data_IF_363689044557
#
_entry.id   IF_363689044557
#
_cell.length_a   1.000
_cell.length_b   1.000
_cell.length_c   1.000
_cell.angle_alpha   90.00
_cell.angle_beta   90.00
_cell.angle_gamma   90.00
#
_symmetry.space_group_name_H-M   'P 1'
#
loop_
_entity.id
_entity.type
_entity.pdbx_description
1 polymer ?
#
# COMPACT_ATOMS: atom_id res chain seq x y z
N UNK A 1 2.00 64.73 23.19
CA UNK A 1 2.32 63.87 23.74
C UNK A 1 2.09 62.78 22.77
N UNK A 2 4.11 62.33 23.26
CA UNK A 2 4.60 61.74 22.46
C UNK A 2 4.02 60.11 22.32
N UNK A 3 3.29 59.26 21.66
CA UNK A 3 2.98 57.69 21.54
C UNK A 3 4.24 56.94 21.64
N UNK A 4 4.94 56.19 22.65
CA UNK A 4 5.70 55.49 22.19
C UNK A 4 5.69 54.02 21.71
N UNK A 5 6.00 53.98 20.63
CA UNK A 5 6.08 52.50 19.79
C UNK A 5 7.19 52.24 20.32
N UNK A 6 6.56 50.97 21.11
CA UNK A 6 6.86 49.92 22.05
C UNK A 6 7.31 48.65 20.99
N UNK A 7 8.27 48.45 19.98
CA UNK A 7 8.70 47.95 19.05
C UNK A 7 9.15 46.58 19.66
N UNK A 8 7.65 45.48 20.47
CA UNK A 8 8.45 44.20 20.54
C UNK A 8 9.33 43.75 20.34
N UNK A 9 10.97 43.75 19.96
CA UNK A 9 11.64 43.00 19.28
C UNK A 9 11.79 41.85 19.97
N UNK A 10 10.96 40.77 19.75
CA UNK A 10 11.36 39.12 20.87
C UNK A 10 12.47 38.40 20.35
N UNK A 11 13.84 39.69 20.63
CA UNK A 11 15.23 38.78 20.42
C UNK A 11 15.17 37.03 21.16
N UNK A 12 14.47 35.99 20.45
CA UNK A 12 14.48 34.56 20.27
C UNK A 12 15.73 34.34 20.80
N UNK A 13 16.00 34.01 21.91
CA UNK A 13 17.40 33.45 22.34
C UNK A 13 17.73 32.27 21.46
N UNK A 14 19.50 32.61 21.78
CA UNK A 14 20.12 31.54 20.64
C UNK A 14 19.40 30.00 21.21
N UNK A 15 19.89 29.99 22.16
CA UNK A 15 18.94 28.70 22.63
C UNK A 15 17.28 28.11 22.05
N UNK A 16 16.50 29.25 22.18
CA UNK A 16 15.17 28.66 21.61
C UNK A 16 15.16 28.78 19.95
N UNK A 17 16.29 29.12 19.60
CA UNK A 17 16.21 29.19 18.00
C UNK A 17 16.84 27.60 17.39
N UNK A 18 17.19 27.74 18.47
CA UNK A 18 17.95 25.52 17.98
C UNK A 18 17.01 24.50 18.56
N UNK A 19 16.54 25.09 19.80
CA UNK A 19 15.49 24.12 20.49
C UNK A 19 13.85 24.18 19.30
N UNK A 20 13.72 24.77 18.37
CA UNK A 20 13.01 24.97 17.30
C UNK A 20 13.38 24.26 16.59
N UNK A 21 14.26 24.44 15.60
CA UNK A 21 14.72 23.55 14.73
C UNK A 21 15.15 22.40 14.92
N UNK A 22 15.25 22.26 16.20
CA UNK A 22 15.25 20.35 16.58
C UNK A 22 14.00 19.68 16.50
N UNK A 23 13.01 20.63 17.10
CA UNK A 23 11.54 20.08 16.91
C UNK A 23 11.05 20.14 15.63
N UNK A 24 11.19 20.88 14.90
CA UNK A 24 10.90 20.61 13.56
C UNK A 24 11.66 19.72 12.32
N UNK A 25 13.09 19.09 12.92
CA UNK A 25 13.47 18.25 12.26
C UNK A 25 12.96 16.74 12.79
N UNK A 26 12.62 17.05 14.26
CA UNK A 26 11.81 15.86 15.12
C UNK A 26 10.74 15.56 14.45
N UNK A 27 10.07 16.73 13.81
CA UNK A 27 9.01 16.51 13.46
C UNK A 27 8.24 15.83 11.87
N UNK A 28 9.69 16.46 11.40
CA UNK A 28 9.58 16.25 9.79
C UNK A 28 9.73 14.40 9.84
N UNK A 29 10.98 14.43 10.87
CA UNK A 29 11.45 12.51 10.93
C UNK A 29 10.28 11.66 11.22
N UNK A 30 9.26 12.29 12.34
CA UNK A 30 7.98 11.55 12.76
C UNK A 30 7.07 11.60 11.46
N UNK A 31 6.49 12.25 10.90
CA UNK A 31 5.68 12.70 10.09
C UNK A 31 6.24 11.82 8.75
N UNK A 32 7.55 12.06 8.51
CA UNK A 32 8.26 11.34 7.39
C UNK A 32 7.87 9.29 7.78
N UNK A 33 8.75 9.21 9.00
CA UNK A 33 8.18 7.86 9.53
C UNK A 33 6.53 7.61 9.22
N UNK A 34 5.72 7.99 10.01
CA UNK A 34 4.15 7.98 9.86
C UNK A 34 3.79 7.29 8.34
N UNK A 35 4.06 8.15 7.90
CA UNK A 35 3.10 8.28 6.14
C UNK A 35 4.48 6.87 5.20
N UNK A 36 5.11 6.52 5.34
CA UNK A 36 5.76 5.32 4.83
C UNK A 36 5.53 4.07 5.82
N UNK A 37 5.23 4.60 7.07
CA UNK A 37 4.92 3.01 7.73
C UNK A 37 3.43 2.91 7.21
N UNK A 38 2.28 3.57 6.83
CA UNK A 38 1.19 3.52 6.81
C UNK A 38 1.14 2.88 4.54
N UNK A 39 1.86 3.01 4.26
CA UNK A 39 2.36 2.77 2.74
C UNK A 39 2.54 1.20 2.79
N UNK A 40 4.16 1.22 3.32
CA UNK A 40 4.09 -0.35 4.03
C UNK A 40 3.55 -1.49 4.10
N UNK A 41 2.57 -1.27 5.28
CA UNK A 41 1.22 -1.80 5.63
C UNK A 41 0.30 -1.78 4.56
N UNK A 42 0.07 -1.53 3.39
CA UNK A 42 -0.72 -1.28 2.26
C UNK A 42 0.29 -1.86 1.57
N UNK A 43 1.21 -2.09 1.25
CA UNK A 43 1.63 -3.30 0.51
C UNK A 43 2.09 -4.29 0.77
N UNK A 44 2.42 -4.76 1.97
CA UNK A 44 1.90 -6.04 2.30
C UNK A 44 0.49 -6.35 2.42
N UNK A 45 -0.70 -5.33 2.49
CA UNK A 45 -1.87 -5.96 2.30
C UNK A 45 -1.56 -6.73 0.91
N UNK A 46 -1.59 -6.09 -0.63
CA UNK A 46 -1.47 -6.45 -1.92
C UNK A 46 -0.89 -7.71 -1.65
N UNK A 47 0.42 -7.82 -1.51
CA UNK A 47 1.49 -9.35 -1.55
C UNK A 47 0.39 -10.29 -0.74
N UNK A 48 0.04 -10.09 0.22
CA UNK A 48 -0.99 -11.08 0.88
C UNK A 48 -1.98 -11.48 -0.16
N UNK A 49 -2.48 -10.49 -0.88
CA UNK A 49 -3.80 -11.06 -1.89
C UNK A 49 -3.29 -11.19 -3.19
N UNK A 50 -2.14 -11.24 -3.35
CA UNK A 50 -1.30 -12.10 -4.86
C UNK A 50 -0.93 -13.58 -4.14
N UNK A 51 -0.70 -13.43 -3.40
CA UNK A 51 -0.44 -14.98 -2.88
C UNK A 51 -1.92 -15.90 -2.86
N UNK A 52 -2.88 -15.51 -1.87
CA UNK A 52 -4.35 -15.94 -1.82
C UNK A 52 -4.45 -16.39 -3.28
N UNK A 53 -4.79 -15.30 -4.01
CA UNK A 53 -4.67 -15.51 -5.60
C UNK A 53 -3.74 -16.82 -6.39
N UNK A 54 -2.62 -16.74 -6.27
CA UNK A 54 -1.55 -17.91 -6.70
C UNK A 54 -2.45 -19.19 -5.69
N UNK A 55 -2.67 -19.43 -4.65
CA UNK A 55 -3.41 -20.67 -3.75
C UNK A 55 -4.74 -20.47 -4.82
N UNK A 56 -5.57 -19.64 -4.80
CA UNK A 56 -7.42 -19.86 -5.74
C UNK A 56 -6.79 -20.47 -7.04
N UNK A 57 -5.72 -19.69 -8.03
CA UNK A 57 -5.42 -20.65 -8.98
C UNK A 57 -4.88 -22.61 -9.03
N UNK A 58 -4.10 -22.71 -8.30
CA UNK A 58 -3.49 -24.01 -7.98
C UNK A 58 -4.83 -24.55 -7.20
N UNK A 59 -5.59 -24.65 -6.14
CA UNK A 59 -7.07 -24.84 -6.08
C UNK A 59 -7.40 -25.34 -7.42
N UNK A 60 -8.56 -24.10 -8.42
CA UNK A 60 -8.66 -24.40 -9.16
C UNK A 60 -7.91 -25.70 -10.41
N UNK A 61 -6.64 -25.46 -10.35
CA UNK A 61 -6.18 -26.81 -11.48
C UNK A 61 -6.37 -28.16 -10.13
N UNK A 62 -6.55 -28.38 -9.39
CA UNK A 62 -6.47 -29.40 -8.22
C UNK A 62 -7.84 -30.13 -8.45
N UNK A 63 -9.40 -28.95 -8.44
CA UNK A 63 -10.49 -29.34 -8.70
C UNK A 63 -10.40 -29.93 -9.73
N UNK A 64 -10.04 -29.71 -10.77
CA UNK A 64 -10.09 -30.08 -12.62
C UNK A 64 -9.42 -31.08 -13.00
N UNK A 65 -8.14 -31.40 -12.33
CA UNK A 65 -7.57 -32.91 -12.14
C UNK A 65 -8.22 -33.77 -10.94
N UNK A 66 -8.82 -33.54 -10.42
CA UNK A 66 -9.64 -34.41 -9.15
C UNK A 66 -11.17 -34.94 -9.80
N UNK A 67 -11.62 -34.49 -11.25
CA UNK A 67 -12.60 -34.82 -11.49
C UNK A 67 -12.58 -36.14 -12.16
N UNK A 68 -14.06 -36.36 -11.88
CA UNK A 68 -15.27 -36.69 -11.11
C UNK A 68 -15.05 -36.40 -9.80
N UNK A 69 -15.67 -35.06 -9.51
CA UNK A 69 -15.69 -34.53 -7.89
C UNK A 69 -16.64 -35.98 -7.20
N UNK A 70 -15.82 -36.64 -6.14
CA UNK A 70 -16.59 -37.18 -5.09
C UNK A 70 -16.43 -36.44 -3.56
N UNK A 71 -17.37 -37.63 -2.84
CA UNK A 71 -17.86 -36.52 -1.58
C UNK A 71 -16.40 -36.07 -0.72
N UNK A 72 -15.51 -36.69 -0.93
CA UNK A 72 -14.28 -35.90 -0.39
C UNK A 72 -13.65 -35.03 -0.95
N UNK A 73 -14.21 -34.69 -2.32
CA UNK A 73 -13.54 -33.23 -2.98
C UNK A 73 -14.20 -32.34 -2.89
N UNK A 74 -15.66 -32.35 -2.26
CA UNK A 74 -16.73 -31.34 -1.83
C UNK A 74 -15.71 -30.93 -0.71
N UNK A 75 -14.60 -31.14 -0.04
CA UNK A 75 -14.01 -29.74 0.93
C UNK A 75 -13.32 -29.01 0.57
N UNK A 76 -12.56 -29.47 -0.93
CA UNK A 76 -11.88 -28.52 -1.43
C UNK A 76 -12.50 -27.29 -2.58
N UNK A 77 -13.92 -27.89 -2.77
CA UNK A 77 -14.98 -26.68 -3.45
C UNK A 77 -15.03 -25.25 -2.10
N UNK A 78 -15.41 -25.77 -0.95
CA UNK A 78 -16.01 -25.13 -0.21
C UNK A 78 -14.61 -24.19 0.52
N UNK A 79 -13.39 -25.32 0.32
CA UNK A 79 -11.92 -24.36 0.54
C UNK A 79 -11.58 -23.16 -0.51
N UNK A 80 -12.00 -23.32 -1.78
CA UNK A 80 -11.61 -22.28 -2.56
C UNK A 80 -12.50 -21.14 -2.16
N UNK A 81 -13.86 -21.35 -1.94
CA UNK A 81 -14.56 -20.67 -2.02
C UNK A 81 -14.85 -19.60 -0.20
N UNK A 82 -14.05 -20.59 0.36
CA UNK A 82 -13.46 -19.92 1.52
C UNK A 82 -12.01 -18.88 1.46
N UNK A 83 -11.47 -19.27 0.32
CA UNK A 83 -10.16 -18.49 0.25
C UNK A 83 -10.74 -17.47 -0.60
N UNK A 84 -11.74 -17.61 -1.46
CA UNK A 84 -12.07 -16.03 -2.68
C UNK A 84 -12.52 -15.46 -1.85
N UNK A 85 -13.12 -15.63 -0.40
CA UNK A 85 -14.22 -14.92 0.49
C UNK A 85 -13.30 -14.47 1.76
N UNK A 86 -11.70 -14.58 1.63
CA UNK A 86 -10.62 -14.62 2.66
C UNK A 86 -10.59 -12.90 2.59
N UNK A 87 -10.56 -12.90 4.17
CA UNK A 87 -10.91 -10.86 4.54
C UNK A 87 -9.12 -10.48 4.16
N UNK A 88 -8.00 -11.34 3.02
CA UNK A 88 -7.12 -10.85 2.94
C UNK A 88 -7.37 -10.24 1.63
N UNK A 89 -8.12 -11.19 0.74
CA UNK A 89 -8.61 -10.44 -0.66
C UNK A 89 -9.94 -9.66 -0.71
N UNK A 90 -10.48 -9.52 0.81
CA UNK A 90 -11.50 -8.21 0.55
C UNK A 90 -11.37 -7.10 0.98
N UNK A 91 -9.71 -7.09 2.03
CA UNK A 91 -9.37 -5.87 2.42
C UNK A 91 -8.46 -5.07 1.11
N UNK A 92 -7.86 -5.55 0.77
CA UNK A 92 -7.19 -4.90 -0.75
C UNK A 92 -7.99 -5.01 -1.78
N UNK A 93 -9.06 -5.29 -1.95
CA UNK A 93 -10.54 -5.28 -3.16
C UNK A 93 -11.57 -4.45 -3.09
N UNK A 94 -11.74 -4.32 -1.75
CA UNK A 94 -12.70 -3.21 -1.26
C UNK A 94 -12.21 -1.76 -1.85
N UNK A 95 -10.87 -1.50 -2.40
CA UNK A 95 -10.59 0.17 -3.37
C UNK A 95 -11.32 -0.22 -4.66
N UNK A 96 -12.61 1.18 -4.76
CA UNK A 96 -12.94 1.08 -5.97
C UNK A 96 -12.43 0.45 -7.26
N UNK A 97 -11.30 0.65 -7.41
CA UNK A 97 -10.84 0.34 -8.69
C UNK A 97 -10.79 -1.21 -8.78
N UNK A 98 -10.69 -1.99 -8.05
CA UNK A 98 -10.56 -3.57 -8.49
C UNK A 98 -12.17 -4.37 -7.87
N UNK A 99 -12.91 -3.36 -6.94
CA UNK A 99 -14.02 -4.27 -6.72
C UNK A 99 -15.24 -4.38 -7.27
N UNK A 100 -14.92 -4.00 -8.92
CA UNK A 100 -15.34 -4.41 -9.79
C UNK A 100 -15.22 -5.93 -10.42
N UNK A 101 -13.69 -6.16 -10.47
CA UNK A 101 -13.61 -6.96 -10.98
C UNK A 101 -13.40 -8.51 -10.11
N UNK A 102 -13.10 -8.23 -8.71
CA UNK A 102 -13.53 -8.69 -7.86
C UNK A 102 -15.03 -9.41 -7.51
N UNK A 103 -16.09 -8.47 -7.98
CA UNK A 103 -17.36 -9.31 -8.04
C UNK A 103 -17.53 -10.14 -9.20
N UNK A 104 -16.86 -9.51 -10.27
CA UNK A 104 -17.23 -10.28 -11.35
C UNK A 104 -16.76 -11.91 -11.43
N UNK A 105 -15.05 -11.89 -10.72
CA UNK A 105 -14.84 -13.32 -10.34
C UNK A 105 -15.41 -13.82 -8.99
N UNK A 106 -16.21 -13.28 -8.42
CA UNK A 106 -17.14 -14.23 -7.73
C UNK A 106 -18.03 -14.47 -8.36
N UNK A 107 -18.85 -13.99 -8.63
CA UNK A 107 -20.15 -13.86 -9.48
C UNK A 107 -19.70 -15.40 -10.44
N UNK A 108 -18.55 -15.34 -11.19
CA UNK A 108 -18.41 -16.19 -12.20
C UNK A 108 -18.00 -17.39 -11.57
N UNK A 109 -17.45 -17.56 -10.19
CA UNK A 109 -17.58 -18.58 -9.55
C UNK A 109 -18.34 -19.45 -9.17
N UNK A 110 -19.70 -18.72 -8.39
CA UNK A 110 -21.14 -19.03 -7.99
C UNK A 110 -21.96 -19.52 -9.07
N UNK A 111 -22.01 -19.01 -10.28
CA UNK A 111 -23.46 -18.99 -11.17
C UNK A 111 -22.40 -20.09 -12.41
N UNK A 112 -21.23 -19.81 -13.08
CA UNK A 112 -20.75 -20.92 -13.93
C UNK A 112 -19.64 -21.80 -13.30
N UNK A 113 -18.25 -21.36 -12.63
CA UNK A 113 -17.26 -22.15 -12.43
C UNK A 113 -17.79 -23.87 -11.52
N UNK A 114 -18.32 -23.16 -10.40
CA UNK A 114 -18.85 -24.37 -9.01
C UNK A 114 -20.06 -25.22 -10.29
N UNK A 115 -21.01 -24.94 -10.48
CA UNK A 115 -21.88 -25.63 -10.90
C UNK A 115 -20.99 -26.75 -11.76
N UNK A 116 -20.30 -26.06 -12.81
CA UNK A 116 -19.54 -27.12 -14.12
C UNK A 116 -18.86 -27.71 -13.06
N UNK A 117 -18.04 -27.25 -12.53
CA UNK A 117 -17.26 -28.47 -11.53
C UNK A 117 -17.76 -29.53 -10.92
N UNK A 118 -19.39 -29.22 -10.49
CA UNK A 118 -19.84 -30.21 -9.77
C UNK A 118 -21.05 -31.02 -10.43
N UNK A 119 -20.80 -30.70 -12.02
CA UNK A 119 -21.55 -31.61 -12.58
C UNK A 119 -20.57 -32.37 -14.04
N UNK A 120 -19.38 -31.98 -14.12
CA UNK A 120 -18.33 -32.60 -14.83
C UNK A 120 -18.14 -34.10 -14.12
N UNK A 121 -18.07 -34.83 -15.47
CA UNK A 121 -17.70 -36.34 -15.22
C UNK A 121 -15.86 -36.40 -15.68
N UNK A 122 -15.75 -35.40 -16.35
CA UNK A 122 -14.48 -35.75 -16.87
C UNK A 122 -13.39 -34.50 -16.87
N UNK A 123 -11.98 -33.93 -16.99
CA UNK A 123 -11.44 -32.62 -16.94
C UNK A 123 -11.84 -31.99 -18.13
N UNK A 124 -12.15 -32.41 -19.59
CA UNK A 124 -12.30 -31.44 -20.56
C UNK A 124 -13.67 -30.71 -20.08
N UNK A 125 -14.65 -31.46 -19.38
CA UNK A 125 -15.60 -30.82 -19.34
C UNK A 125 -15.85 -29.56 -18.30
N UNK A 126 -15.11 -29.41 -18.05
CA UNK A 126 -15.00 -28.03 -16.93
C UNK A 126 -13.57 -27.12 -17.49
N UNK A 127 -12.57 -28.21 -18.42
CA UNK A 127 -11.62 -26.79 -18.56
C UNK A 127 -11.11 -25.86 -18.92
N UNK A 128 -12.24 -25.11 -19.95
CA UNK A 128 -12.38 -23.90 -20.76
C UNK A 128 -12.93 -23.06 -19.71
N UNK A 129 -13.52 -23.03 -18.76
CA UNK A 129 -14.51 -22.21 -17.38
C UNK A 129 -13.02 -22.56 -16.10
N UNK A 130 -12.53 -22.91 -16.28
CA UNK A 130 -11.52 -23.13 -14.96
C UNK A 130 -9.87 -22.17 -15.74
N UNK A 131 -10.15 -22.52 -16.93
CA UNK A 131 -8.96 -21.41 -17.75
C UNK A 131 -9.46 -20.21 -17.49
N UNK A 132 -10.74 -19.98 -17.88
CA UNK A 132 -11.22 -18.57 -17.53
C UNK A 132 -11.05 -17.50 -16.31
N UNK A 133 -11.66 -18.60 -15.27
CA UNK A 133 -11.44 -18.14 -14.10
C UNK A 133 -9.84 -17.62 -13.58
N UNK A 134 -9.48 -18.82 -14.21
CA UNK A 134 -7.43 -18.51 -13.58
C UNK A 134 -7.13 -17.09 -14.18
N UNK A 135 -7.85 -17.01 -16.21
CA UNK A 135 -6.99 -15.83 -16.54
C UNK A 135 -7.93 -14.34 -15.95
N UNK A 136 -8.96 -14.23 -15.15
CA UNK A 136 -9.36 -13.51 -14.55
C UNK A 136 -8.95 -13.20 -13.56
N UNK A 137 -7.81 -14.49 -12.55
CA UNK A 137 -7.40 -13.81 -11.41
C UNK A 137 -5.73 -13.40 -11.72
N UNK A 138 -5.42 -13.94 -12.98
CA UNK A 138 -4.57 -13.38 -13.55
C UNK A 138 -4.39 -11.44 -13.70
N UNK A 139 -5.57 -11.61 -14.23
CA UNK A 139 -5.79 -9.78 -14.57
C UNK A 139 -5.63 -9.34 -13.03
N UNK A 140 -6.50 -9.73 -12.52
CA UNK A 140 -6.74 -9.26 -10.99
C UNK A 140 -5.22 -8.68 -10.07
N UNK A 141 -4.38 -10.29 -10.03
CA UNK A 141 -3.20 -10.18 -9.62
C UNK A 141 -2.59 -8.62 -10.58
N UNK A 142 -2.61 -8.39 -11.90
CA UNK A 142 -1.68 -7.47 -12.34
C UNK A 142 -2.21 -6.61 -12.19
N UNK A 143 -3.46 -6.25 -11.90
CA UNK A 143 -4.23 -5.08 -11.31
C UNK A 143 -3.67 -4.58 -9.99
N UNK A 144 -3.44 -5.65 -9.34
CA UNK A 144 -3.01 -5.42 -7.37
C UNK A 144 -1.69 -4.76 -7.89
N UNK A 145 -0.61 -5.40 -8.36
CA UNK A 145 0.45 -5.24 -8.92
C UNK A 145 0.84 -3.68 -9.61
N UNK A 146 -0.05 -3.58 -9.99
CA UNK A 146 0.09 -1.94 -11.06
C UNK A 146 0.21 -1.31 -9.87
N UNK A 147 -0.72 -1.40 -8.63
CA UNK A 147 -1.56 -0.65 -8.05
C UNK A 147 -0.48 -0.05 -6.60
N UNK A 148 0.83 -2.12 -6.57
CA UNK A 148 1.64 -1.97 -5.71
C UNK A 148 2.60 -0.70 -6.12
N UNK A 149 3.22 -0.93 -7.11
CA UNK A 149 3.67 -0.27 -7.66
C UNK A 149 3.91 1.26 -7.47
N UNK A 150 2.54 1.62 -7.94
CA UNK A 150 2.08 3.19 -7.76
C UNK A 150 2.56 3.68 -6.49
N UNK A 151 2.34 3.04 -5.76
CA UNK A 151 2.44 3.14 -4.32
C UNK A 151 3.74 3.25 -3.72
N UNK A 152 4.64 2.19 -3.78
CA UNK A 152 6.28 2.23 -3.92
C UNK A 152 6.80 3.94 -4.42
N UNK A 153 6.30 3.56 -5.79
CA UNK A 153 6.73 5.22 -6.72
C UNK A 153 6.19 6.23 -5.46
N UNK A 154 5.24 6.34 -5.25
CA UNK A 154 4.64 7.39 -4.02
C UNK A 154 5.88 7.44 -3.10
N UNK A 155 6.21 6.73 -2.46
CA UNK A 155 6.67 6.40 -0.81
C UNK A 155 8.43 6.97 -1.38
N UNK A 156 8.42 6.27 -2.57
CA UNK A 156 10.39 6.87 -3.00
C UNK A 156 10.09 8.72 -3.17
N UNK A 157 9.01 9.22 -3.77
CA UNK A 157 9.33 10.77 -3.73
C UNK A 157 9.00 11.44 -2.80
N UNK A 158 7.67 11.02 -1.89
CA UNK A 158 7.67 11.56 -0.60
C UNK A 158 8.81 11.67 0.01
N UNK A 159 9.70 10.58 0.09
CA UNK A 159 11.05 10.48 0.78
C UNK A 159 12.27 11.08 0.23
N UNK A 160 12.01 11.40 -0.96
CA UNK A 160 13.01 12.68 -1.99
C UNK A 160 12.36 13.84 -1.09
N UNK A 161 11.29 14.53 -1.52
CA UNK A 161 10.74 15.56 -0.80
C UNK A 161 11.28 15.89 0.87
N UNK A 162 10.87 14.86 1.21
CA UNK A 162 11.96 15.12 2.91
C UNK A 162 12.86 15.49 2.87
N UNK A 163 13.74 14.55 1.84
CA UNK A 163 15.15 14.27 2.28
C UNK A 163 15.64 15.67 1.83
N UNK A 164 14.75 16.49 0.76
CA UNK A 164 15.00 17.77 0.26
C UNK A 164 15.32 19.29 0.85
N UNK A 165 13.47 19.00 1.90
CA UNK A 165 13.35 19.89 3.08
C UNK A 165 14.07 20.02 4.15
N UNK A 166 14.47 18.60 4.04
CA UNK A 166 15.78 18.57 5.64
C UNK A 166 16.82 19.19 5.27
N UNK A 167 17.48 18.97 4.05
CA UNK A 167 18.68 19.46 3.77
C UNK A 167 18.60 21.22 3.60
N UNK A 168 17.30 21.33 2.69
CA UNK A 168 17.14 23.33 2.79
C UNK A 168 16.97 23.71 4.24
N UNK A 169 16.55 23.21 5.28
CA UNK A 169 16.46 23.53 6.93
C UNK A 169 17.95 23.45 7.34
N UNK A 170 18.77 22.52 7.13
CA UNK A 170 20.05 22.20 7.62
C UNK A 170 20.82 23.28 6.60
N UNK A 171 20.78 23.47 5.50
CA UNK A 171 21.59 24.86 4.92
C UNK A 171 21.50 26.42 5.27
N UNK A 172 19.48 26.18 5.52
CA UNK A 172 19.09 27.71 5.97
C UNK A 172 19.78 27.77 7.59
N UNK A 173 19.86 26.82 8.39
CA UNK A 173 20.16 27.12 9.86
C UNK A 173 21.48 27.41 9.80
N UNK A 174 22.68 26.69 9.20
CA UNK A 174 23.86 26.90 9.32
C UNK A 174 24.03 28.34 8.91
N UNK A 175 23.37 28.34 7.52
CA UNK A 175 23.76 30.34 6.60
C UNK A 175 23.26 31.13 8.05
N UNK A 176 21.91 30.75 8.80
CA UNK A 176 21.23 32.21 9.84
C UNK A 176 22.38 31.59 10.68
N UNK A 177 23.09 30.70 10.85
CA UNK A 177 24.03 30.92 12.45
C UNK A 177 25.55 31.42 11.92
N UNK A 178 25.48 31.44 10.88
CA UNK A 178 26.94 31.91 10.61
C UNK A 178 26.92 33.34 10.66
N UNK A 179 25.68 33.52 9.95
CA UNK A 179 25.61 35.48 9.82
C UNK A 179 25.49 36.15 11.30
N UNK A 180 24.84 34.91 11.95
CA UNK A 180 24.67 36.01 13.68
C UNK A 180 25.87 35.53 14.61
N UNK A 181 26.32 34.67 14.16
CA UNK A 181 27.73 34.54 15.47
C UNK A 181 29.19 34.48 14.90
N UNK A 182 28.88 34.61 13.45
CA UNK A 182 30.33 34.70 12.89
C UNK A 182 30.93 35.82 12.45
N UNK A 183 30.19 36.44 11.96
CA UNK A 183 30.11 37.71 11.08
C UNK A 183 30.61 39.03 12.36
N UNK A 184 29.93 39.12 13.53
CA UNK A 184 30.32 40.03 14.27
C UNK A 184 31.71 40.13 15.12
N UNK A 185 32.03 38.52 15.13
CA UNK A 185 33.56 38.50 16.04
C UNK A 185 34.59 38.83 15.00
N UNK A 186 34.80 38.94 13.93
CA UNK A 186 35.95 39.19 12.38
C UNK A 186 35.63 40.67 12.86
N UNK A 187 35.33 41.52 13.46
CA UNK A 187 35.03 42.59 13.82
C UNK A 187 35.71 43.63 14.90
N UNK A 188 35.91 42.74 15.84
CA UNK A 188 37.06 42.92 16.72
C UNK A 188 38.21 42.52 17.12
#
# INVERSE_FOLDING_TARGET
>A
MKMHNIQWHYRFSIINQIAILMLLFTLFGVVGMAISNHIILSVQGNAHAINKSGSLRMQSYRLLSALPLDDKHRDYLQELENDLDSKELRQVLSTSSLQSQYVQLTHYWKETLKPTLSAAKQPNDAKQEVIFFVSQLDTLVSSIDQLTEQKIRLVAYTQLIFTALTLLLLFGSVWHFRRRLLLPWQQL
#
